data_IF_441910030402
#
_entry.id   IF_441910030402
#
_cell.length_a   1.000
_cell.length_b   1.000
_cell.length_c   1.000
_cell.angle_alpha   90.00
_cell.angle_beta   90.00
_cell.angle_gamma   90.00
#
_symmetry.space_group_name_H-M   'P 1'
#
loop_
_entity.id
_entity.type
_entity.pdbx_description
1 polymer ?
#
# COMPACT_ATOMS: atom_id res chain seq x y z
N UNK A 1 -20.29 3.79 -8.02
CA UNK A 1 -19.33 4.38 -8.48
C UNK A 1 -20.05 4.58 -10.39
N UNK A 2 -20.17 5.90 -10.58
CA UNK A 2 -20.66 6.11 -12.05
C UNK A 2 -19.90 6.06 -12.52
N UNK A 3 -19.94 5.62 -13.84
CA UNK A 3 -19.52 4.84 -14.86
C UNK A 3 -18.92 6.28 -16.12
N UNK A 4 -17.64 6.72 -15.26
CA UNK A 4 -16.81 8.03 -16.12
C UNK A 4 -16.45 7.33 -17.61
N UNK A 5 -17.06 7.83 -18.39
CA UNK A 5 -16.78 7.68 -20.02
C UNK A 5 -15.52 7.65 -20.49
N UNK A 6 -14.56 6.82 -20.76
CA UNK A 6 -13.53 6.60 -21.29
C UNK A 6 -12.85 7.70 -22.75
N UNK A 7 -14.14 7.81 -23.82
CA UNK A 7 -13.86 8.84 -24.63
C UNK A 7 -13.00 9.94 -24.55
N UNK A 8 -13.63 10.85 -23.69
CA UNK A 8 -12.76 12.02 -23.44
C UNK A 8 -11.32 12.10 -23.45
N UNK A 9 -10.71 10.52 -22.80
CA UNK A 9 -9.23 10.42 -22.50
C UNK A 9 -8.40 9.96 -23.67
N UNK A 10 -9.32 9.03 -24.57
CA UNK A 10 -9.16 8.32 -25.32
C UNK A 10 -8.50 9.59 -26.69
N UNK A 11 -10.03 10.95 -27.02
CA UNK A 11 -9.89 11.87 -27.59
C UNK A 11 -8.51 12.64 -27.15
N UNK A 12 -8.40 13.38 -26.01
CA UNK A 12 -7.33 13.61 -25.71
C UNK A 12 -5.73 13.22 -25.86
N UNK A 13 -5.90 11.90 -25.85
CA UNK A 13 -4.83 10.75 -26.23
C UNK A 13 -4.21 10.54 -27.78
N UNK A 14 -5.63 11.00 -28.72
CA UNK A 14 -5.53 10.85 -29.98
C UNK A 14 -5.29 12.40 -30.54
N UNK A 15 -5.70 13.39 -29.73
CA UNK A 15 -4.89 14.74 -30.25
C UNK A 15 -3.55 14.96 -29.72
N UNK A 16 -2.93 14.27 -28.88
CA UNK A 16 -1.47 13.76 -28.70
C UNK A 16 -1.05 13.15 -30.02
N UNK A 17 -1.61 12.66 -30.40
CA UNK A 17 -0.58 11.96 -31.76
C UNK A 17 -1.13 12.59 -33.01
N UNK A 18 -1.53 13.27 -32.93
CA UNK A 18 -1.62 14.50 -34.29
C UNK A 18 -1.03 15.31 -34.84
N UNK A 19 0.39 15.38 -33.97
CA UNK A 19 1.50 15.57 -34.48
C UNK A 19 2.87 14.57 -33.68
N UNK A 20 3.99 14.66 -33.89
CA UNK A 20 5.26 13.81 -33.17
C UNK A 20 5.12 14.03 -32.08
N UNK A 21 4.89 13.28 -30.89
CA UNK A 21 5.10 13.95 -29.53
C UNK A 21 6.72 14.63 -29.55
N UNK A 22 7.10 16.00 -28.42
CA UNK A 22 8.21 16.29 -28.14
C UNK A 22 8.89 14.62 -27.85
N UNK A 23 10.69 14.51 -28.37
CA UNK A 23 11.38 13.79 -27.54
C UNK A 23 11.87 14.25 -26.08
N UNK A 24 11.28 15.13 -25.62
CA UNK A 24 11.43 15.36 -23.98
C UNK A 24 10.78 14.91 -23.47
N UNK A 25 9.32 15.32 -23.87
CA UNK A 25 7.77 14.85 -23.66
C UNK A 25 7.61 13.28 -22.79
N UNK A 26 8.35 12.44 -24.07
CA UNK A 26 8.21 10.81 -24.16
C UNK A 26 9.47 10.35 -23.26
N UNK A 27 10.45 11.36 -23.04
CA UNK A 27 11.24 10.67 -21.76
C UNK A 27 10.50 11.25 -20.66
N UNK A 28 9.91 11.85 -20.41
CA UNK A 28 9.23 12.74 -19.69
C UNK A 28 8.30 11.38 -19.20
N UNK A 29 7.45 10.91 -19.56
CA UNK A 29 6.59 9.70 -19.73
C UNK A 29 7.26 8.51 -19.42
N UNK A 30 7.97 8.13 -20.01
CA UNK A 30 9.14 6.77 -20.08
C UNK A 30 9.90 6.89 -18.61
N UNK A 31 9.83 7.98 -17.69
CA UNK A 31 10.69 8.16 -16.15
C UNK A 31 9.22 7.55 -15.60
N UNK A 32 8.16 8.27 -15.50
CA UNK A 32 7.13 8.14 -14.96
C UNK A 32 6.27 7.31 -14.92
N UNK A 33 6.70 6.24 -16.09
CA UNK A 33 5.53 5.02 -15.98
C UNK A 33 6.88 4.01 -15.49
N UNK A 34 8.24 4.14 -15.03
CA UNK A 34 8.95 3.11 -14.72
C UNK A 34 9.06 3.61 -13.35
N UNK A 35 8.34 4.72 -12.81
CA UNK A 35 8.59 5.14 -11.22
C UNK A 35 6.72 4.39 -10.63
N UNK A 36 6.41 4.60 -11.05
CA UNK A 36 4.97 4.23 -11.29
C UNK A 36 4.51 2.11 -11.28
N UNK A 37 5.47 2.04 -12.14
CA UNK A 37 5.84 0.35 -12.20
C UNK A 37 6.69 -0.20 -10.82
N UNK A 38 8.02 0.32 -10.45
CA UNK A 38 8.40 0.44 -9.82
C UNK A 38 7.64 0.80 -8.37
N UNK A 39 6.97 1.97 -7.78
CA UNK A 39 5.73 1.62 -6.99
C UNK A 39 5.14 0.63 -6.63
N UNK A 40 4.34 0.37 -7.95
CA UNK A 40 3.48 -1.06 -8.01
C UNK A 40 4.05 -2.33 -7.46
N UNK A 41 5.45 -2.51 -7.87
CA UNK A 41 6.48 -3.77 -7.91
C UNK A 41 6.24 -3.52 -5.79
N UNK A 42 6.85 -2.24 -5.30
CA UNK A 42 7.30 -2.66 -3.95
C UNK A 42 5.99 -2.20 -2.98
N UNK A 43 4.70 -1.85 -3.61
CA UNK A 43 3.12 -2.19 -2.34
C UNK A 43 2.78 -3.56 -2.87
N UNK A 44 3.01 -4.01 -3.62
CA UNK A 44 3.20 -5.72 -3.95
C UNK A 44 3.71 -6.51 -3.06
N UNK A 45 4.79 -6.43 -2.98
CA UNK A 45 6.26 -6.74 -2.39
C UNK A 45 5.69 -6.43 -0.68
N UNK A 46 5.56 -5.28 -0.41
CA UNK A 46 4.92 -5.09 0.94
C UNK A 46 3.87 -5.56 1.66
N UNK A 47 2.59 -6.22 0.65
CA UNK A 47 1.41 -6.90 1.34
C UNK A 47 2.58 -8.09 1.52
N UNK A 48 2.84 -8.83 0.50
CA UNK A 48 3.50 -10.19 0.48
C UNK A 48 4.20 -9.87 1.92
N UNK A 49 5.15 -9.05 2.44
CA UNK A 49 5.47 -9.27 3.54
C UNK A 49 5.00 -9.02 4.70
N UNK A 50 3.86 -8.07 4.23
CA UNK A 50 3.12 -8.02 6.04
C UNK A 50 2.19 -9.38 5.83
N UNK A 51 2.09 -10.06 5.07
CA UNK A 51 1.27 -11.41 4.76
C UNK A 51 1.91 -12.65 5.57
N UNK A 52 3.32 -12.53 5.42
CA UNK A 52 4.15 -13.19 6.69
C UNK A 52 4.12 -13.23 7.76
N UNK A 53 4.75 -11.50 8.01
CA UNK A 53 4.85 -11.26 9.78
C UNK A 53 3.32 -11.38 10.23
N UNK A 54 2.19 -11.03 9.69
CA UNK A 54 1.05 -11.47 9.97
C UNK A 54 0.57 -12.97 10.53
N UNK A 55 1.73 -14.37 9.57
CA UNK A 55 1.41 -15.23 9.97
C UNK A 55 2.30 -15.71 11.09
N UNK A 56 3.38 -15.17 10.88
CA UNK A 56 4.22 -15.25 12.24
C UNK A 56 3.61 -14.85 13.58
N UNK A 57 3.32 -13.49 13.59
CA UNK A 57 3.02 -12.98 14.84
C UNK A 57 1.68 -13.59 15.16
N UNK A 58 1.19 -14.61 14.39
CA UNK A 58 -0.41 -15.37 14.82
C UNK A 58 0.33 -16.25 15.45
N UNK A 59 1.39 -17.03 15.41
CA UNK A 59 2.18 -18.08 15.95
C UNK A 59 1.58 -18.59 17.30
N UNK A 60 2.09 -17.40 18.29
CA UNK A 60 1.63 -17.51 19.96
C UNK A 60 0.32 -18.08 20.18
N UNK A 61 -1.10 -17.76 19.23
CA UNK A 61 -2.30 -17.71 19.58
C UNK A 61 -2.20 -19.33 18.87
N UNK A 62 -1.91 -19.46 17.61
CA UNK A 62 -2.54 -20.95 16.85
C UNK A 62 -1.49 -21.88 17.22
N UNK A 63 -0.54 -22.23 17.68
CA UNK A 63 0.32 -23.00 18.37
C UNK A 63 -0.22 -23.89 18.85
N UNK A 64 0.10 -25.24 18.84
CA UNK A 64 0.27 -26.02 20.03
C UNK A 64 0.61 -25.97 21.45
N UNK A 65 -0.39 -26.53 22.03
CA UNK A 65 0.10 -25.94 23.68
C UNK A 65 0.76 -26.75 23.80
N UNK A 66 2.23 -26.70 24.73
CA UNK A 66 3.91 -26.55 24.71
C UNK A 66 5.03 -26.16 24.63
N UNK A 67 4.10 -25.32 23.18
CA UNK A 67 5.17 -24.57 22.12
C UNK A 67 5.84 -23.27 23.31
N UNK A 68 7.21 -22.99 22.93
CA UNK A 68 7.66 -21.87 23.69
C UNK A 68 6.87 -20.50 24.00
N UNK A 69 6.62 -20.15 22.85
CA UNK A 69 5.39 -19.12 22.42
C UNK A 69 3.80 -19.42 22.55
N UNK A 70 3.79 -20.51 22.57
CA UNK A 70 2.26 -20.64 23.01
C UNK A 70 1.69 -19.91 24.07
N UNK A 71 0.35 -19.36 23.38
CA UNK A 71 -0.56 -18.63 24.75
C UNK A 71 -1.82 -19.15 24.76
N UNK A 72 -2.31 -19.99 25.95
CA UNK A 72 -3.40 -20.23 25.70
C UNK A 72 -4.56 -19.24 26.59
N UNK A 73 -5.30 -19.04 26.21
CA UNK A 73 -6.07 -17.80 26.20
C UNK A 73 -7.11 -17.86 27.55
N UNK A 74 -7.44 -19.01 27.69
CA UNK A 74 -8.36 -19.07 29.16
C UNK A 74 -7.00 -19.10 30.23
N UNK A 75 -6.30 -18.98 29.85
CA UNK A 75 -5.07 -18.78 31.29
C UNK A 75 -4.26 -17.48 31.06
N UNK A 76 -4.44 -16.88 30.02
CA UNK A 76 -3.21 -16.16 29.81
C UNK A 76 -3.97 -14.55 29.15
N UNK A 77 -5.30 -14.88 29.19
CA UNK A 77 -6.32 -13.70 28.14
C UNK A 77 -5.31 -12.25 27.87
N UNK A 78 -4.99 -11.85 28.62
CA UNK A 78 -3.77 -10.62 28.50
C UNK A 78 -2.98 -10.61 27.39
N UNK A 79 -2.18 -11.61 27.93
CA UNK A 79 -1.34 -11.43 27.07
C UNK A 79 -1.52 -12.42 25.22
N UNK A 80 -2.95 -13.26 25.64
CA UNK A 80 -3.34 -13.05 24.43
C UNK A 80 -3.92 -12.26 23.47
N UNK A 81 -4.54 -11.03 24.66
CA UNK A 81 -5.22 -9.60 23.68
C UNK A 81 -4.12 -8.89 23.01
N UNK A 82 -2.62 -8.86 23.91
CA UNK A 82 -1.82 -7.79 23.72
C UNK A 82 -1.46 -8.47 22.27
N UNK A 83 -1.03 -9.61 22.27
CA UNK A 83 -0.38 -10.21 20.86
C UNK A 83 -1.11 -10.03 19.92
N UNK A 84 -2.55 -9.89 19.46
CA UNK A 84 -2.89 -9.96 18.56
C UNK A 84 -3.50 -8.21 18.60
N UNK A 85 -3.12 -7.49 19.74
CA UNK A 85 -3.31 -6.01 19.40
C UNK A 85 -1.90 -5.11 18.72
N UNK A 86 -0.99 -5.91 18.73
CA UNK A 86 0.57 -5.91 18.17
C UNK A 86 0.35 -6.24 16.82
N UNK A 87 -0.36 -6.73 16.08
CA UNK A 87 -0.52 -7.29 14.64
C UNK A 87 -1.26 -5.66 14.67
N UNK A 88 -2.01 -4.84 14.69
CA UNK A 88 -3.00 -3.74 14.48
C UNK A 88 -1.92 -2.87 13.18
N UNK A 89 -0.74 -2.71 14.06
CA UNK A 89 0.23 -1.54 12.49
C UNK A 89 0.64 -2.27 11.50
N UNK A 90 0.65 -3.87 11.51
CA UNK A 90 0.67 -4.35 10.40
C UNK A 90 -0.92 -4.65 9.36
N UNK A 91 -1.73 -4.55 9.87
CA UNK A 91 -3.68 -4.58 9.73
C UNK A 91 -3.39 -2.99 8.53
N UNK A 92 -3.30 -2.10 9.80
CA UNK A 92 -2.83 -0.26 8.74
C UNK A 92 -2.19 -0.59 7.49
N UNK A 93 -0.88 -1.19 7.69
CA UNK A 93 0.23 -1.20 6.69
C UNK A 93 -0.73 -1.44 5.46
N UNK A 94 -1.31 -3.02 5.81
CA UNK A 94 -2.05 -3.44 4.59
C UNK A 94 -3.08 -2.41 3.96
N UNK A 95 -3.84 -1.88 4.93
CA UNK A 95 -4.85 -0.47 3.92
C UNK A 95 -4.06 0.34 3.41
N UNK A 96 -2.97 0.48 3.94
CA UNK A 96 -2.55 2.02 3.05
C UNK A 96 -1.82 1.29 2.21
N UNK A 97 -1.28 0.16 1.99
CA UNK A 97 -0.53 -0.40 0.82
C UNK A 97 -2.08 -1.12 -0.41
N UNK A 98 -3.05 -1.26 0.09
CA UNK A 98 -4.40 -1.54 -0.82
C UNK A 98 -4.97 -0.03 -1.11
N UNK A 99 -4.80 0.79 -0.64
CA UNK A 99 -5.30 2.07 -0.44
C UNK A 99 -4.06 2.73 -1.64
N UNK A 100 -3.07 2.49 -1.84
CA UNK A 100 -2.37 2.86 -2.92
C UNK A 100 -2.24 1.96 -4.11
N UNK A 101 -2.36 1.44 -3.94
CA UNK A 101 -2.95 -0.13 -5.14
C UNK A 101 -3.87 0.18 -5.75
N UNK A 102 -4.98 1.07 -5.09
CA UNK A 102 -6.42 1.62 -5.39
C UNK A 102 -6.54 2.27 -6.02
N UNK A 103 -5.29 3.59 -5.88
CA UNK A 103 -5.46 4.69 -6.30
C UNK A 103 -5.28 4.56 -8.58
N UNK A 104 -6.90 4.60 -9.07
CA UNK A 104 -6.64 4.96 -9.94
C UNK A 104 -6.62 6.35 -11.01
N UNK A 105 -6.12 6.49 -11.70
CA UNK A 105 -5.93 7.75 -12.32
C UNK A 105 -7.44 8.42 -12.28
N UNK A 106 -8.03 9.27 -11.46
CA UNK A 106 -9.29 9.40 -11.47
C UNK A 106 -9.21 11.21 -12.34
N UNK A 107 -9.00 11.16 -13.56
CA UNK A 107 -9.45 11.98 -14.44
C UNK A 107 -10.86 12.46 -14.16
N UNK A 108 -10.72 13.78 -13.54
CA UNK A 108 -12.58 14.14 -14.09
C UNK A 108 -11.87 14.91 -15.36
N UNK A 109 -13.29 15.03 -16.41
CA UNK A 109 -13.19 15.58 -18.01
C UNK A 109 -14.17 16.88 -17.67
N UNK A 110 -14.97 17.04 -16.83
CA UNK A 110 -16.15 17.77 -16.44
C UNK A 110 -15.56 19.26 -16.86
N UNK A 111 -16.55 20.02 -17.99
CA UNK A 111 -15.94 21.10 -18.06
C UNK A 111 -14.55 21.59 -18.68
N UNK A 112 -13.80 20.68 -19.47
CA UNK A 112 -12.41 21.27 -20.59
C UNK A 112 -12.96 21.05 -21.99
N UNK A 113 -13.51 22.37 -22.50
CA UNK A 113 -13.32 22.79 -23.71
C UNK A 113 -11.76 22.47 -24.57
N UNK A 114 -10.75 22.60 -23.94
CA UNK A 114 -9.09 22.89 -25.21
C UNK A 114 -8.74 21.36 -24.56
N UNK A 115 -8.49 20.69 -25.43
CA UNK A 115 -7.35 19.99 -25.73
C UNK A 115 -5.78 19.98 -24.94
N UNK A 116 -5.43 21.16 -25.20
CA UNK A 116 -3.72 21.30 -24.33
C UNK A 116 -4.28 21.59 -22.85
N UNK A 117 -5.65 21.92 -22.68
CA UNK A 117 -5.52 22.22 -21.15
C UNK A 117 -5.84 20.41 -20.89
N UNK A 118 -6.42 19.88 -21.42
CA UNK A 118 -6.89 18.52 -20.65
C UNK A 118 -5.29 17.91 -20.55
N UNK A 119 -4.19 17.63 -21.51
CA UNK A 119 -3.43 16.97 -21.36
C UNK A 119 -2.18 17.71 -20.21
N UNK A 120 -2.26 19.09 -19.89
CA UNK A 120 -1.82 18.98 -18.45
C UNK A 120 -2.00 18.78 -17.40
N UNK A 121 -3.70 18.80 -17.39
CA UNK A 121 -4.37 18.02 -16.12
C UNK A 121 -4.20 16.29 -16.01
N UNK A 122 -4.29 15.72 -16.93
CA UNK A 122 -4.31 14.87 -17.09
C UNK A 122 -2.32 14.17 -16.56
N UNK A 123 -1.99 14.68 -17.52
CA UNK A 123 -0.03 14.32 -16.70
C UNK A 123 -0.29 14.89 -15.03
N UNK A 124 -0.71 16.19 -14.32
CA UNK A 124 -0.82 16.56 -13.59
C UNK A 124 -1.62 15.56 -12.67
N UNK A 125 -2.36 15.00 -12.80
CA UNK A 125 -3.37 13.92 -12.59
C UNK A 125 -2.55 12.73 -12.32
N UNK A 126 -1.80 12.38 -13.31
CA UNK A 126 -0.97 10.90 -13.04
C UNK A 126 0.78 11.29 -12.21
N UNK A 127 0.98 12.72 -12.02
CA UNK A 127 1.87 12.27 -11.12
C UNK A 127 1.76 13.02 -9.90
N UNK A 128 0.17 13.41 -9.62
CA UNK A 128 -0.43 13.05 -8.11
C UNK A 128 -1.04 11.75 -7.67
N UNK A 129 -0.86 11.36 -9.07
CA UNK A 129 -1.42 9.71 -8.26
C UNK A 129 0.01 8.90 -7.71
N UNK A 130 1.07 9.12 -8.42
CA UNK A 130 2.66 8.56 -8.15
C UNK A 130 2.97 8.98 -6.79
N UNK A 131 2.81 10.68 -6.02
CA UNK A 131 2.73 10.98 -5.44
C UNK A 131 2.56 10.58 -4.13
N UNK A 132 1.06 10.40 -4.29
CA UNK A 132 0.16 9.14 -2.77
C UNK A 132 0.31 7.87 -3.08
N UNK A 133 0.66 7.14 -3.68
CA UNK A 133 1.14 5.97 -3.75
C UNK A 133 2.76 6.11 -3.15
N UNK A 134 3.62 6.98 -3.41
CA UNK A 134 4.37 6.93 -2.96
C UNK A 134 4.42 7.32 -1.25
N UNK A 135 3.70 8.69 -0.90
CA UNK A 135 3.27 8.40 0.13
C UNK A 135 2.42 7.37 1.27
N UNK A 136 1.55 6.71 0.89
CA UNK A 136 1.17 5.36 0.99
C UNK A 136 2.05 4.26 1.37
N UNK A 137 3.08 4.68 0.63
CA UNK A 137 3.69 3.36 0.62
C UNK A 137 4.97 3.56 1.70
N UNK A 138 5.00 4.99 1.81
CA UNK A 138 5.85 5.47 3.12
C UNK A 138 5.21 5.10 4.64
N UNK A 139 3.65 5.31 4.64
CA UNK A 139 3.16 4.97 5.83
C UNK A 139 2.92 3.42 5.97
N UNK A 140 2.65 2.36 4.96
CA UNK A 140 2.58 1.02 4.95
C UNK A 140 4.57 0.30 5.86
N UNK A 141 5.21 1.49 5.35
CA UNK A 141 6.43 1.42 6.04
C UNK A 141 6.73 1.56 7.51
N UNK A 142 6.14 2.63 7.77
CA UNK A 142 6.33 2.95 8.94
C UNK A 142 5.30 1.79 9.61
N UNK A 143 4.38 1.44 9.66
CA UNK A 143 3.27 0.89 10.17
C UNK A 143 3.64 -0.71 10.52
N UNK A 144 4.41 -0.89 9.28
CA UNK A 144 5.23 -2.59 9.22
C UNK A 144 6.31 -2.69 10.56
N UNK A 145 7.19 -1.59 10.73
CA UNK A 145 7.90 -1.45 11.26
C UNK A 145 7.70 -1.23 12.74
N UNK A 146 6.39 -0.78 13.22
CA UNK A 146 6.04 -0.44 14.38
C UNK A 146 5.33 -1.65 14.99
N UNK A 147 4.82 -2.28 13.72
CA UNK A 147 4.24 -3.42 14.06
C UNK A 147 5.12 -5.03 14.20
N UNK A 148 5.80 -4.88 13.76
CA UNK A 148 6.69 -5.64 14.28
C UNK A 148 7.94 -5.69 15.51
N UNK A 149 8.33 -3.97 15.82
CA UNK A 149 8.49 -3.91 16.77
C UNK A 149 7.21 -4.62 18.41
N UNK A 150 6.65 -3.95 18.07
CA UNK A 150 5.25 -4.67 18.59
C UNK A 150 5.23 -6.00 18.98
N UNK A 151 5.05 -6.22 18.04
CA UNK A 151 5.21 -8.51 17.91
C UNK A 151 6.31 -8.90 18.75
N UNK A 152 7.37 -8.46 18.43
CA UNK A 152 8.86 -9.19 19.10
C UNK A 152 8.77 -8.90 20.81
N UNK A 153 8.01 -6.92 21.12
CA UNK A 153 8.06 -6.73 22.57
C UNK A 153 7.13 -7.87 23.11
N UNK A 154 6.06 -8.08 22.66
CA UNK A 154 5.08 -8.98 23.17
C UNK A 154 5.69 -11.01 23.10
N UNK A 155 6.20 -11.29 22.44
CA UNK A 155 7.31 -12.35 22.43
C UNK A 155 8.09 -12.49 23.86
N UNK A 156 9.12 -11.30 23.49
CA UNK A 156 9.76 -10.88 24.87
C UNK A 156 8.84 -11.33 25.80
N UNK A 157 7.91 -10.32 26.18
CA UNK A 157 7.34 -10.25 27.18
C UNK A 157 6.59 -12.12 27.76
N UNK A 158 6.43 -12.71 26.60
CA UNK A 158 5.91 -13.70 26.58
C UNK A 158 6.41 -15.09 27.07
N UNK A 159 8.02 -15.00 26.94
CA UNK A 159 9.02 -15.42 26.86
C UNK A 159 9.21 -15.25 28.54
N UNK A 160 9.34 -14.11 29.05
CA UNK A 160 10.04 -13.70 30.25
C UNK A 160 9.12 -14.02 31.32
N UNK A 161 7.60 -13.79 31.28
CA UNK A 161 6.35 -14.72 31.86
C UNK A 161 6.69 -16.32 32.12
N UNK A 162 7.13 -16.99 31.36
CA UNK A 162 7.03 -18.26 30.95
C UNK A 162 8.70 -18.98 31.53
N UNK A 163 9.88 -18.25 31.81
CA UNK A 163 10.57 -18.85 32.35
C UNK A 163 11.19 -18.12 33.60
N UNK A 164 10.60 -16.95 34.07
CA UNK A 164 10.18 -16.58 35.24
C UNK A 164 9.00 -17.35 36.10
#
# INVERSE_FOLDING_TARGET
MAFRSFRPRLRAFQSMRGSPPDPGFVADLEFLENRDLDLSIRLGAMLGFNALLITIGTHPVSASPGAPLSLDAASQPLLTLLSLVGLLPIVASCVFALRALMLGEEFDSEGIADDDAARQRLFATFIHSIDVQARYLGLAIRSTLAGGALTMLCWAAILLVKIG
#
